data_IF_540660327108
#
_entry.id   IF_540660327108
#
_cell.length_a   1.000
_cell.length_b   1.000
_cell.length_c   1.000
_cell.angle_alpha   90.00
_cell.angle_beta   90.00
_cell.angle_gamma   90.00
#
_symmetry.space_group_name_H-M   'P 1'
#
loop_
_entity.id
_entity.type
_entity.pdbx_description
1 polymer ?
#
# COMPACT_ATOMS: atom_id res chain seq x y z
N UNK A 1 6.48 3.96 4.59
CA UNK A 1 8.03 3.97 3.94
C UNK A 1 8.01 4.10 2.44
N UNK A 2 9.03 5.00 2.06
CA UNK A 2 9.19 4.84 0.39
C UNK A 2 10.11 3.38 0.22
N UNK A 3 9.75 2.44 -0.81
CA UNK A 3 10.34 1.22 -1.31
C UNK A 3 11.16 1.95 -2.83
N UNK A 4 12.61 2.17 -2.62
CA UNK A 4 13.19 2.50 -3.81
C UNK A 4 13.28 1.58 -4.86
N UNK A 5 13.23 1.51 -6.04
CA UNK A 5 14.22 0.45 -7.43
C UNK A 5 15.34 0.23 -7.05
N UNK A 6 15.34 -0.85 -7.53
CA UNK A 6 16.78 -1.48 -7.05
C UNK A 6 18.17 -0.27 -8.17
N UNK A 7 17.58 0.13 -9.19
CA UNK A 7 18.59 1.04 -10.10
C UNK A 7 18.17 2.39 -9.31
N UNK A 8 17.39 2.57 -8.72
CA UNK A 8 17.13 4.28 -7.98
C UNK A 8 16.40 5.40 -8.58
N UNK A 9 16.13 4.77 -10.19
CA UNK A 9 15.31 6.46 -10.66
C UNK A 9 13.79 5.78 -10.28
N UNK A 10 13.73 4.80 -10.18
CA UNK A 10 11.90 5.05 -9.43
C UNK A 10 11.75 4.21 -7.99
N UNK A 11 10.49 4.73 -7.29
CA UNK A 11 10.19 5.07 -6.12
C UNK A 11 8.97 4.16 -6.22
N UNK A 12 8.24 3.77 -4.53
CA UNK A 12 7.27 3.35 -4.45
C UNK A 12 6.77 3.83 -3.11
N UNK A 13 5.86 4.97 -3.05
CA UNK A 13 5.45 5.19 -1.77
C UNK A 13 3.96 4.62 -1.37
N UNK A 14 3.63 4.58 -0.28
CA UNK A 14 2.13 3.56 0.18
C UNK A 14 1.83 5.03 1.25
N UNK A 15 0.50 4.90 1.43
CA UNK A 15 -0.35 5.72 1.73
C UNK A 15 -1.42 4.70 1.78
N UNK A 16 -2.56 4.73 3.29
CA UNK A 16 -3.90 4.14 3.54
C UNK A 16 -4.45 5.10 3.96
N UNK A 17 -5.68 5.06 2.90
CA UNK A 17 -6.97 5.80 2.70
C UNK A 17 -8.13 5.51 3.66
N UNK A 18 -8.31 5.81 4.72
CA UNK A 18 -9.20 5.64 5.62
C UNK A 18 -10.54 5.92 4.95
N UNK A 19 -10.98 7.09 4.51
CA UNK A 19 -12.13 7.18 3.58
C UNK A 19 -12.58 6.28 2.19
N UNK A 20 -11.39 5.54 1.70
CA UNK A 20 -11.67 4.88 0.56
C UNK A 20 -11.47 3.09 1.04
N UNK A 21 -11.28 2.84 2.22
CA UNK A 21 -10.50 1.72 2.89
C UNK A 21 -9.42 0.55 2.27
N UNK A 22 -8.85 1.47 1.63
CA UNK A 22 -7.66 0.74 0.91
C UNK A 22 -6.38 1.60 0.40
N UNK A 23 -5.34 0.77 0.45
CA UNK A 23 -3.59 1.51 0.42
C UNK A 23 -3.53 1.56 -1.11
N UNK A 24 -2.83 2.75 -0.83
CA UNK A 24 -2.94 3.32 -2.23
C UNK A 24 -1.00 3.50 -2.59
N UNK A 25 -0.64 2.65 -3.74
CA UNK A 25 0.94 2.24 -3.95
C UNK A 25 1.10 3.56 -5.27
N UNK A 26 1.98 4.13 -4.58
CA UNK A 26 1.98 5.30 -5.99
C UNK A 26 3.96 4.69 -6.53
N UNK A 27 3.75 4.91 -7.94
CA UNK A 27 4.87 4.84 -8.61
C UNK A 27 5.64 6.35 -8.99
N UNK A 28 6.50 6.76 -8.60
CA UNK A 28 7.11 7.97 -8.85
C UNK A 28 8.54 7.42 -9.66
N UNK A 29 8.84 9.02 -10.11
CA UNK A 29 10.14 8.69 -10.78
C UNK A 29 10.78 9.77 -9.85
N UNK A 30 11.66 9.29 -8.74
CA UNK A 30 12.67 9.36 -7.85
C UNK A 30 13.12 10.96 -8.36
N UNK A 31 14.25 10.91 -9.59
CA UNK A 31 14.71 12.13 -10.10
C UNK A 31 13.59 13.32 -10.20
N UNK A 32 12.42 13.01 -10.82
CA UNK A 32 11.65 14.27 -10.79
C UNK A 32 10.76 14.93 -9.74
N UNK A 33 10.22 13.65 -8.69
CA UNK A 33 9.41 13.90 -8.14
C UNK A 33 7.86 13.49 -8.82
N UNK A 34 8.23 12.95 -9.69
CA UNK A 34 6.98 12.97 -10.78
C UNK A 34 6.03 11.50 -10.48
N UNK A 35 4.87 11.72 -9.87
CA UNK A 35 3.79 11.00 -9.96
C UNK A 35 3.59 10.28 -10.92
N UNK A 36 3.45 8.97 -12.13
CA UNK A 36 3.54 8.03 -12.72
C UNK A 36 1.71 7.34 -12.84
N UNK A 37 1.93 6.64 -11.68
CA UNK A 37 0.46 5.98 -11.61
C UNK A 37 0.44 5.62 -10.06
N UNK A 38 -0.96 5.11 -10.16
CA UNK A 38 -1.35 4.82 -8.44
C UNK A 38 -2.42 3.63 -8.56
N UNK A 39 -1.78 2.54 -7.77
CA UNK A 39 -2.52 1.27 -7.67
C UNK A 39 -3.39 1.47 -6.52
N UNK A 40 -4.64 1.05 -6.47
CA UNK A 40 -5.57 1.26 -5.41
C UNK A 40 -6.02 -0.46 -4.46
N UNK A 41 -5.95 -0.49 -3.19
CA UNK A 41 -5.99 -2.11 -2.84
C UNK A 41 -7.31 -1.84 -1.88
N UNK A 42 -8.59 -2.51 -2.10
CA UNK A 42 -8.99 -2.49 -0.80
C UNK A 42 -8.58 -3.21 -0.02
N UNK A 43 -8.71 -3.13 1.12
CA UNK A 43 -8.26 -4.13 2.40
C UNK A 43 -9.37 -4.30 3.76
N UNK A 44 -10.87 -3.68 3.48
CA UNK A 44 -12.03 -3.69 4.17
C UNK A 44 -13.16 -5.09 3.38
N UNK A 45 -13.05 -4.96 2.19
CA UNK A 45 -13.86 -5.46 1.13
C UNK A 45 -13.28 -6.49 0.11
N UNK A 46 -13.41 -8.25 0.43
CA UNK A 46 -12.76 -9.01 -0.20
C UNK A 46 -12.84 -8.91 -1.72
N UNK A 47 -14.37 -8.02 -2.02
CA UNK A 47 -14.96 -8.25 -3.55
C UNK A 47 -14.92 -7.25 -3.71
N UNK A 48 -14.11 -6.14 -3.56
CA UNK A 48 -13.58 -5.38 -4.48
C UNK A 48 -12.66 -5.00 -5.30
N UNK A 49 -12.55 -5.42 -5.94
CA UNK A 49 -10.92 -5.53 -7.06
C UNK A 49 -10.20 -4.40 -6.76
N UNK A 50 -9.18 -4.70 -6.75
CA UNK A 50 -7.79 -3.99 -6.81
C UNK A 50 -7.62 -3.19 -8.04
N UNK A 51 -7.41 -1.72 -8.31
CA UNK A 51 -6.99 -1.07 -9.74
C UNK A 51 -6.04 -0.10 -9.70
N UNK A 52 -5.25 0.54 -10.98
CA UNK A 52 -4.27 0.93 -11.22
C UNK A 52 -5.02 1.86 -12.40
N UNK A 53 -4.96 3.48 -11.54
CA UNK A 53 -4.64 4.37 -12.25
C UNK A 53 -3.45 4.86 -12.99
N UNK A 54 -3.02 5.87 -14.25
CA UNK A 54 -2.10 6.73 -14.65
C UNK A 54 -2.37 8.15 -14.43
N UNK A 55 -1.96 8.72 -14.40
CA UNK A 55 -1.90 10.44 -13.72
C UNK A 55 -2.55 11.02 -15.48
N UNK A 56 -3.58 11.52 -15.48
CA UNK A 56 -4.12 11.52 -16.53
C UNK A 56 -3.72 12.72 -16.99
N UNK A 57 -3.23 13.82 -16.82
CA UNK A 57 -2.27 15.01 -16.73
C UNK A 57 -1.17 14.66 -17.08
N UNK A 58 -0.60 13.96 -17.09
CA UNK A 58 0.76 13.66 -17.18
C UNK A 58 1.13 13.81 -18.66
N UNK A 59 2.89 14.14 -18.89
CA UNK A 59 3.06 13.78 -20.25
C UNK A 59 3.11 12.34 -20.41
N UNK A 60 3.30 11.67 -21.81
CA UNK A 60 3.20 10.22 -21.89
C UNK A 60 4.53 10.00 -21.50
N UNK A 61 4.81 9.31 -20.28
CA UNK A 61 6.02 9.28 -19.42
C UNK A 61 5.99 7.35 -20.10
N UNK A 62 7.34 7.39 -21.08
CA UNK A 62 7.50 5.98 -20.96
C UNK A 62 7.53 5.39 -20.04
N UNK A 63 7.50 4.12 -19.38
CA UNK A 63 7.96 3.18 -18.35
C UNK A 63 8.82 2.30 -18.28
N UNK A 64 9.96 1.94 -18.55
CA UNK A 64 10.51 0.67 -18.50
C UNK A 64 9.90 -0.64 -18.02
N UNK A 65 9.75 -1.52 -18.84
CA UNK A 65 8.78 -2.90 -18.76
C UNK A 65 8.83 -3.23 -17.44
N UNK A 66 10.58 -3.60 -16.92
CA UNK A 66 11.15 -3.65 -15.38
C UNK A 66 10.44 -3.52 -14.23
N UNK A 67 10.57 -1.91 -14.57
CA UNK A 67 10.11 -1.16 -13.23
C UNK A 67 8.55 -1.07 -13.08
N UNK A 68 7.95 -1.31 -14.48
CA UNK A 68 6.74 -1.63 -14.20
C UNK A 68 5.91 -2.93 -13.79
N UNK A 69 6.83 -3.82 -14.05
CA UNK A 69 6.82 -5.34 -13.78
C UNK A 69 7.20 -5.40 -11.73
N UNK A 70 8.12 -4.44 -11.58
CA UNK A 70 8.79 -4.90 -10.03
C UNK A 70 7.19 -3.59 -8.73
N UNK A 71 6.78 -2.43 -9.88
CA UNK A 71 5.60 -1.86 -9.61
C UNK A 71 4.53 -3.24 -9.29
N UNK A 72 4.30 -3.68 -10.01
CA UNK A 72 2.88 -4.77 -9.90
C UNK A 72 3.05 -6.24 -9.22
N UNK A 73 4.89 -6.16 -9.16
CA UNK A 73 4.79 -7.44 -7.67
C UNK A 73 4.26 -6.87 -6.16
N UNK A 74 4.91 -5.26 -6.23
CA UNK A 74 4.28 -4.91 -5.12
C UNK A 74 3.10 -4.64 -4.85
N UNK A 75 2.88 -4.34 -5.93
CA UNK A 75 1.09 -4.68 -6.00
C UNK A 75 0.41 -5.81 -5.51
N UNK A 76 1.00 -7.09 -6.11
CA UNK A 76 0.30 -8.07 -5.51
C UNK A 76 0.70 -8.75 -4.07
N UNK A 77 1.60 -8.19 -3.73
CA UNK A 77 2.54 -8.47 -2.04
C UNK A 77 1.13 -7.67 -1.41
N UNK A 78 1.06 -6.10 -1.77
CA UNK A 78 0.00 -5.75 -0.50
C UNK A 78 -1.51 -6.65 -0.98
N UNK A 79 -2.01 -6.73 -2.26
CA UNK A 79 -3.35 -7.56 -2.33
C UNK A 79 -3.40 -8.91 -1.48
N UNK A 80 -2.23 -9.42 -1.60
CA UNK A 80 -2.23 -11.02 -0.36
C UNK A 80 -1.83 -10.89 1.02
N UNK A 81 -1.20 -9.63 1.54
CA UNK A 81 -1.38 -9.15 2.66
C UNK A 81 -2.55 -8.53 2.91
N UNK A 82 -3.49 -7.98 2.47
CA UNK A 82 -4.51 -7.49 2.84
C UNK A 82 -5.30 -8.44 2.93
N UNK A 83 -5.68 -9.08 1.60
CA UNK A 83 -6.33 -10.85 1.49
C UNK A 83 -6.39 -11.77 2.82
N UNK A 84 -5.12 -11.63 2.77
CA UNK A 84 -4.30 -12.30 4.15
C UNK A 84 -5.15 -12.17 5.48
N UNK A 85 -5.11 -10.73 5.40
CA UNK A 85 -5.82 -10.19 6.92
C UNK A 85 -7.36 -10.44 6.60
N UNK A 86 -8.04 -10.37 6.53
CA UNK A 86 -9.33 -10.46 5.95
C UNK A 86 -9.90 -12.03 6.27
N UNK A 87 -8.68 -13.40 5.92
CA UNK A 87 -9.12 -14.28 6.00
C UNK A 87 -8.69 -14.72 7.25
N UNK A 88 -8.39 -13.99 8.50
CA UNK A 88 -7.68 -14.24 9.85
C UNK A 88 -8.93 -15.04 10.55
N UNK A 89 -8.38 -16.20 11.61
CA UNK A 89 -9.59 -16.66 12.13
C UNK A 89 -10.32 -15.78 13.17
N UNK A 90 -11.21 -16.11 13.42
CA UNK A 90 -12.10 -15.09 14.40
C UNK A 90 -11.82 -15.35 15.65
N UNK A 91 -10.71 -16.57 16.41
CA UNK A 91 -10.25 -16.08 17.95
C UNK A 91 -8.83 -15.89 17.69
N UNK A 92 -8.38 -15.13 16.54
CA UNK A 92 -6.84 -14.18 16.39
C UNK A 92 -7.36 -13.04 16.21
N UNK A 93 -8.94 -12.76 15.67
CA UNK A 93 -8.80 -11.31 15.77
C UNK A 93 -9.95 -10.77 17.27
N UNK A 94 -10.16 -11.60 18.29
CA UNK A 94 -10.82 -11.39 19.58
C UNK A 94 -9.43 -11.51 20.33
N UNK A 95 -8.58 -12.26 20.02
CA UNK A 95 -6.96 -12.01 20.82
C UNK A 95 -6.98 -10.64 20.63
N UNK A 96 -6.85 -9.94 19.16
CA UNK A 96 -5.71 -8.26 18.93
C UNK A 96 -6.65 -7.65 19.72
N UNK A 97 -8.07 -8.20 19.48
CA UNK A 97 -9.11 -6.83 20.38
C UNK A 97 -8.84 -6.83 21.48
N UNK A 98 -8.56 -8.03 22.30
CA UNK A 98 -8.59 -7.96 23.89
C UNK A 98 -6.94 -7.18 24.08
N UNK A 99 -5.94 -7.42 23.24
CA UNK A 99 -5.12 -6.92 23.21
C UNK A 99 -5.25 -5.46 23.59
N UNK A 100 -5.70 -4.95 22.17
CA UNK A 100 -6.00 -3.56 22.09
C UNK A 100 -6.66 -2.83 22.99
N UNK A 101 -7.43 -3.50 23.77
CA UNK A 101 -8.61 -3.40 24.85
C UNK A 101 -7.65 -2.95 26.05
N UNK A 102 -7.19 -3.78 26.49
CA UNK A 102 -5.98 -4.38 27.96
C UNK A 102 -5.25 -2.73 27.49
N UNK A 103 -3.96 -2.61 26.29
CA UNK A 103 -3.12 -1.39 26.31
C UNK A 103 -3.57 -0.03 25.55
N UNK A 104 -4.80 -0.02 25.62
CA UNK A 104 -5.70 1.51 24.66
C UNK A 104 -5.04 2.67 25.65
N UNK A 105 -3.97 3.47 25.48
CA UNK A 105 -4.05 4.65 26.21
C UNK A 105 -3.08 4.37 26.80
N UNK A 106 -2.30 2.76 27.07
CA UNK A 106 -1.51 2.39 27.86
C UNK A 106 0.43 2.71 27.04
N UNK A 107 0.32 2.81 25.93
CA UNK A 107 1.35 2.64 25.28
C UNK A 107 0.96 4.20 24.54
N UNK A 108 2.14 5.00 24.65
CA UNK A 108 2.06 6.75 23.29
C UNK A 108 2.64 5.91 22.64
N UNK A 109 2.22 6.70 21.16
CA UNK A 109 3.20 6.58 19.59
C UNK A 109 4.50 7.18 20.09
N UNK A 110 4.37 8.32 21.52
CA UNK A 110 5.82 9.06 21.42
C UNK A 110 6.56 7.64 21.72
N UNK A 111 6.53 6.65 22.56
CA UNK A 111 6.68 5.54 23.50
C UNK A 111 7.82 5.03 22.12
N UNK A 112 7.56 4.90 20.81
CA UNK A 112 7.93 4.19 19.90
C UNK A 112 9.19 5.01 19.11
N UNK A 113 10.18 4.66 18.99
CA UNK A 113 11.18 5.24 17.84
C UNK A 113 10.82 5.57 16.34
#
# INVERSE_FOLDING_TARGET
MPFPHPDGDYMITAMYSVPDEAWYLELELAAKQLHLMTAVVPDEDPAREPTVCFEPHGRHVQIPYEAMRWFLDQVDEEIRSARGWMQLRPELVEAVYELRQEYMGAISDDDFP
#
